data_IF_469196337905
#
_entry.id   IF_469196337905
#
_cell.length_a   1.000
_cell.length_b   1.000
_cell.length_c   1.000
_cell.angle_alpha   90.00
_cell.angle_beta   90.00
_cell.angle_gamma   90.00
#
_symmetry.space_group_name_H-M   'P 1'
#
loop_
_entity.id
_entity.type
_entity.pdbx_description
1 polymer ?
#
# COMPACT_ATOMS: atom_id res chain seq x y z
N UNK A 1 0.20 32.62 8.41
CA UNK A 1 0.18 31.07 7.73
C UNK A 1 -0.98 31.09 6.83
N UNK A 2 -0.61 30.78 5.49
CA UNK A 2 -1.36 30.58 4.14
C UNK A 2 -1.96 29.18 4.90
N UNK A 3 -3.41 29.07 4.86
CA UNK A 3 -4.02 28.39 4.86
C UNK A 3 -3.53 26.67 3.51
N UNK A 4 -3.35 25.92 3.91
CA UNK A 4 -3.00 24.88 2.80
C UNK A 4 -3.98 25.26 1.71
N UNK A 5 -3.55 25.05 0.47
CA UNK A 5 -4.38 25.03 -0.96
C UNK A 5 -5.01 23.84 -0.57
N UNK A 6 -6.48 23.86 -1.17
CA UNK A 6 -7.00 22.05 -0.79
C UNK A 6 -7.18 21.77 -2.51
N UNK A 7 -6.50 20.65 -2.06
CA UNK A 7 -6.12 19.66 -3.40
C UNK A 7 -7.33 18.66 -3.14
N UNK A 8 -7.36 17.95 -4.50
CA UNK A 8 -8.38 16.73 -4.38
C UNK A 8 -7.53 16.13 -4.52
N UNK A 9 -7.15 14.34 -3.58
CA UNK A 9 -6.30 13.42 -2.73
C UNK A 9 -6.88 12.35 -3.06
N UNK A 10 -6.58 11.85 -3.87
CA UNK A 10 -6.86 10.03 -3.91
C UNK A 10 -6.03 9.47 -3.00
N UNK A 11 -6.57 8.57 -2.27
CA UNK A 11 -6.27 7.62 -0.75
C UNK A 11 -6.51 5.66 -1.40
N UNK A 12 -5.14 5.53 -1.34
CA UNK A 12 -5.59 4.05 -1.40
C UNK A 12 -5.93 3.10 0.19
N UNK A 13 -7.08 3.04 -0.15
CA UNK A 13 -7.67 2.45 0.75
C UNK A 13 -7.43 0.77 1.43
N UNK A 14 -7.02 0.28 2.11
CA UNK A 14 -6.60 -1.25 2.00
C UNK A 14 -7.58 -2.30 2.96
N UNK A 15 -8.57 -1.37 4.14
CA UNK A 15 -9.17 -1.79 4.71
C UNK A 15 -8.24 -2.04 6.62
N UNK A 16 -7.35 -1.71 5.83
CA UNK A 16 -6.32 -1.22 7.05
C UNK A 16 -6.61 0.26 7.87
N UNK A 17 -5.86 0.16 9.35
CA UNK A 17 -5.80 1.38 10.02
C UNK A 17 -4.94 2.33 9.38
N UNK A 18 -3.92 2.19 8.88
CA UNK A 18 -3.09 3.08 8.44
C UNK A 18 -3.47 3.98 7.17
N UNK A 19 -4.20 3.32 6.47
CA UNK A 19 -4.71 3.87 5.13
C UNK A 19 -6.38 4.48 5.98
N UNK A 20 -6.79 4.09 6.57
CA UNK A 20 -8.11 5.22 7.02
C UNK A 20 -8.02 6.20 8.13
N UNK A 21 -6.51 6.30 8.85
CA UNK A 21 -6.33 7.49 9.59
C UNK A 21 -5.71 8.47 8.26
N UNK A 22 -5.16 7.37 7.67
CA UNK A 22 -4.43 8.64 6.42
C UNK A 22 -5.53 9.34 5.55
N UNK A 23 -6.55 9.05 5.15
CA UNK A 23 -7.94 9.42 4.96
C UNK A 23 -8.32 10.56 5.73
N UNK A 24 -8.61 10.24 6.92
CA UNK A 24 -9.15 10.94 8.37
C UNK A 24 -8.25 12.42 7.94
N UNK A 25 -6.95 12.28 7.67
CA UNK A 25 -6.20 13.26 8.44
C UNK A 25 -5.76 14.58 6.85
N UNK A 26 -6.26 13.96 6.12
CA UNK A 26 -6.21 14.70 5.26
C UNK A 26 -7.30 15.69 4.58
N UNK A 27 -8.28 14.72 4.87
CA UNK A 27 -9.61 15.40 5.38
C UNK A 27 -10.04 16.28 6.11
N UNK A 28 -8.99 16.35 7.54
CA UNK A 28 -9.05 17.42 8.45
C UNK A 28 -8.00 18.76 7.87
N UNK A 29 -7.40 18.30 7.09
CA UNK A 29 -6.83 19.43 6.75
C UNK A 29 -7.13 20.13 5.18
N UNK A 30 -8.49 19.98 5.15
CA UNK A 30 -9.28 20.10 4.52
C UNK A 30 -9.25 20.08 2.85
N UNK A 31 -8.89 18.55 2.52
CA UNK A 31 -8.71 18.22 1.02
C UNK A 31 -9.83 18.00 0.94
N UNK A 32 -10.17 17.42 -0.97
CA UNK A 32 -10.94 16.74 -1.28
C UNK A 32 -10.40 15.37 -0.89
N UNK A 33 -11.24 14.55 -0.40
CA UNK A 33 -10.58 12.93 -0.15
C UNK A 33 -11.46 11.82 -0.85
N UNK A 34 -10.92 10.97 -1.77
CA UNK A 34 -12.04 10.42 -2.32
C UNK A 34 -11.04 8.43 -2.34
N UNK A 35 -11.20 7.70 -1.70
CA UNK A 35 -10.85 6.68 -1.35
C UNK A 35 -10.78 5.49 -2.59
N UNK A 36 -9.68 4.79 -2.81
CA UNK A 36 -9.32 3.46 -3.71
C UNK A 36 -9.15 2.75 -3.34
N UNK A 37 -10.55 1.29 -3.16
CA UNK A 37 -9.36 0.12 -3.15
C UNK A 37 -9.33 -1.02 -4.41
N UNK A 38 -7.84 -0.97 -3.94
CA UNK A 38 -7.44 -1.56 -4.88
C UNK A 38 -7.41 -3.55 -4.57
N UNK A 39 -8.10 -4.22 -6.18
CA UNK A 39 -8.11 -5.45 -5.76
C UNK A 39 -7.30 -5.57 -6.47
N UNK A 40 -6.27 -6.36 -5.85
CA UNK A 40 -4.53 -6.70 -6.90
C UNK A 40 -4.53 -8.00 -6.65
N UNK A 41 -5.56 -9.37 -6.34
CA UNK A 41 -5.66 -10.62 -6.99
C UNK A 41 -6.83 -11.22 -7.12
N UNK A 42 -7.08 -11.90 -7.70
CA UNK A 42 -7.91 -12.47 -8.34
C UNK A 42 -8.21 -14.94 -7.74
N UNK A 43 -7.20 -14.63 -8.09
CA UNK A 43 -6.99 -16.64 -8.38
C UNK A 43 -7.17 -17.25 -6.90
N UNK A 44 -8.05 -17.09 -5.64
CA UNK A 44 -8.07 -17.55 -5.09
C UNK A 44 -9.86 -16.59 -4.27
N UNK A 45 -10.37 -16.60 -4.94
CA UNK A 45 -11.61 -15.60 -4.23
C UNK A 45 -12.64 -16.54 -4.33
N UNK A 46 -12.59 -17.87 -3.90
CA UNK A 46 -13.51 -18.87 -3.81
C UNK A 46 -12.85 -19.54 -2.38
N UNK A 47 -11.85 -19.15 -2.19
CA UNK A 47 -10.94 -19.71 -1.16
C UNK A 47 -10.89 -18.78 0.29
N UNK A 48 -10.98 -19.56 1.23
CA UNK A 48 -11.40 -19.56 2.70
C UNK A 48 -9.94 -18.21 3.15
N UNK A 49 -9.18 -18.34 1.82
CA UNK A 49 -7.87 -17.71 2.01
C UNK A 49 -8.34 -15.85 1.39
N UNK A 50 -9.04 -16.13 1.04
CA UNK A 50 -9.28 -15.06 0.04
C UNK A 50 -10.05 -13.49 0.97
N UNK A 51 -8.94 -12.45 1.40
CA UNK A 51 -9.10 -11.42 2.70
C UNK A 51 -9.82 -10.37 1.83
N UNK A 52 -10.19 -9.97 -0.08
CA UNK A 52 -10.04 -9.05 -0.55
C UNK A 52 -11.66 -8.47 -0.25
N UNK A 53 -12.62 -9.21 -0.25
CA UNK A 53 -14.00 -8.74 -0.39
C UNK A 53 -14.07 -8.21 1.39
N UNK A 54 -13.42 -9.31 2.58
CA UNK A 54 -14.12 -8.73 3.68
C UNK A 54 -13.16 -7.15 3.81
N UNK A 55 -11.89 -7.20 3.37
CA UNK A 55 -10.74 -5.86 3.38
C UNK A 55 -11.52 -4.83 2.30
N UNK A 56 -12.35 -5.00 1.38
CA UNK A 56 -13.23 -4.21 0.74
C UNK A 56 -14.45 -3.75 1.44
N UNK A 57 -15.21 -4.46 2.22
CA UNK A 57 -16.05 -4.03 3.15
C UNK A 57 -15.79 -2.84 4.49
N UNK A 58 -14.55 -3.49 5.09
CA UNK A 58 -14.02 -2.72 6.10
C UNK A 58 -13.53 -0.99 5.53
N UNK A 59 -12.65 -1.08 4.35
CA UNK A 59 -12.73 -0.07 3.76
C UNK A 59 -13.99 1.02 3.76
N UNK A 60 -14.86 0.13 3.14
CA UNK A 60 -16.42 1.05 2.67
C UNK A 60 -16.49 1.52 4.33
N UNK A 61 -16.76 0.86 4.87
CA UNK A 61 -17.30 1.13 6.14
C UNK A 61 -15.94 2.39 7.12
N UNK A 62 -14.88 2.38 6.67
CA UNK A 62 -14.12 3.11 6.52
C UNK A 62 -14.61 4.59 6.47
N UNK A 63 -14.98 4.46 5.18
CA UNK A 63 -14.88 5.75 3.96
C UNK A 63 -16.53 6.14 4.73
N UNK A 64 -17.27 5.38 5.08
CA UNK A 64 -18.50 6.00 5.61
C UNK A 64 -18.49 6.68 6.47
N UNK A 65 -18.23 5.99 7.77
CA UNK A 65 -17.06 7.12 9.30
C UNK A 65 -16.23 8.29 8.76
N UNK A 66 -15.64 7.91 7.46
CA UNK A 66 -14.83 9.36 7.52
C UNK A 66 -15.83 10.50 6.74
N UNK A 67 -17.06 9.75 5.96
CA UNK A 67 -17.66 10.57 4.73
C UNK A 67 -17.11 10.90 3.35
N UNK A 68 -16.61 10.16 3.07
CA UNK A 68 -16.02 9.96 1.68
C UNK A 68 -15.93 9.03 0.58
N UNK A 69 -16.14 9.27 -0.38
CA UNK A 69 -16.07 8.59 -1.89
C UNK A 69 -15.35 7.50 -1.77
N UNK A 70 -15.63 6.46 -2.09
CA UNK A 70 -14.67 4.83 -2.33
C UNK A 70 -14.91 4.59 -3.37
N UNK A 71 -14.44 4.18 -4.25
CA UNK A 71 -13.81 3.27 -5.57
C UNK A 71 -13.54 2.17 -5.38
N UNK A 72 -14.21 1.07 -6.03
CA UNK A 72 -13.60 -0.36 -6.44
C UNK A 72 -12.64 -0.47 -7.62
N UNK A 73 -11.36 -1.02 -7.43
CA UNK A 73 -10.42 -0.93 -8.92
C UNK A 73 -9.91 -1.94 -8.60
N UNK A 74 -10.38 -3.17 -10.10
CA UNK A 74 -9.44 -4.05 -10.15
C UNK A 74 -8.11 -4.13 -10.92
N UNK A 75 -7.14 -4.13 -10.01
CA UNK A 75 -5.44 -4.40 -11.16
C UNK A 75 -4.91 -5.88 -10.56
N UNK A 76 -5.16 -6.30 -10.61
CA UNK A 76 -5.13 -8.00 -10.58
C UNK A 76 -4.86 -8.41 -11.52
N UNK A 77 -4.99 -7.94 -12.70
CA UNK A 77 -4.33 -8.76 -14.17
C UNK A 77 -3.03 -7.71 -14.25
N UNK A 78 -2.70 -6.34 -13.72
CA UNK A 78 -1.27 -5.88 -13.99
C UNK A 78 -0.36 -6.20 -13.28
N UNK A 79 -1.06 -6.68 -11.51
CA UNK A 79 -0.23 -7.28 -10.77
C UNK A 79 -0.13 -8.70 -10.78
N UNK A 80 -0.14 -9.26 -11.59
CA UNK A 80 -0.33 -10.67 -12.23
C UNK A 80 0.91 -10.64 -13.47
N UNK A 81 1.26 -9.44 -14.21
CA UNK A 81 1.76 -9.55 -15.11
C UNK A 81 2.83 -8.97 -14.99
N UNK A 82 2.83 -7.86 -13.96
CA UNK A 82 4.27 -6.73 -13.44
C UNK A 82 5.05 -7.72 -12.31
N UNK A 83 4.22 -7.84 -11.01
CA UNK A 83 4.49 -8.12 -10.26
C UNK A 83 4.62 -9.93 -10.24
N UNK A 84 3.39 -10.78 -9.94
CA UNK A 84 3.66 -11.91 -10.06
C UNK A 84 4.61 -12.78 -10.87
N UNK A 85 4.36 -12.25 -11.76
CA UNK A 85 5.41 -13.21 -12.92
C UNK A 85 6.78 -12.64 -12.80
N UNK A 86 7.16 -11.38 -12.23
CA UNK A 86 8.49 -11.51 -12.20
C UNK A 86 8.84 -12.07 -10.82
N UNK A 87 8.12 -12.37 -9.56
CA UNK A 87 8.19 -13.18 -8.04
C UNK A 87 8.18 -14.63 -8.89
N UNK A 88 7.94 -15.22 -9.67
CA UNK A 88 8.20 -16.22 -10.02
C UNK A 88 9.49 -16.29 -10.88
N UNK A 89 9.49 -15.48 -11.89
CA UNK A 89 10.84 -15.46 -12.58
C UNK A 89 12.46 -15.47 -11.79
N UNK A 90 12.18 -14.92 -10.34
CA UNK A 90 13.09 -14.73 -9.68
C UNK A 90 13.60 -15.93 -9.15
N UNK A 91 12.36 -16.66 -8.44
CA UNK A 91 12.76 -17.58 -7.40
C UNK A 91 12.78 -19.11 -8.42
N UNK A 92 12.47 -18.80 -9.71
CA UNK A 92 13.35 -20.09 -10.97
C UNK A 92 14.73 -19.65 -10.86
N UNK A 93 15.00 -18.88 -11.01
CA UNK A 93 16.40 -18.39 -11.24
C UNK A 93 16.89 -18.45 -9.87
N UNK A 94 16.63 -18.82 -8.36
CA UNK A 94 17.34 -19.15 -7.41
C UNK A 94 17.29 -17.74 -6.64
N UNK A 95 16.63 -16.73 -7.17
CA UNK A 95 17.12 -15.65 -6.19
C UNK A 95 15.64 -15.40 -5.08
N UNK A 96 15.88 -15.02 -4.23
CA UNK A 96 15.00 -14.40 -3.52
C UNK A 96 14.47 -12.71 -3.40
N UNK A 97 13.00 -12.90 -4.25
CA UNK A 97 12.40 -11.36 -4.59
C UNK A 97 11.75 -11.17 -3.94
N UNK A 98 11.82 -9.55 -3.94
CA UNK A 98 10.78 -8.74 -2.92
C UNK A 98 9.61 -7.99 -3.82
N UNK A 99 8.52 -9.07 -3.84
CA UNK A 99 7.20 -8.63 -4.19
C UNK A 99 6.36 -6.97 -3.93
N UNK A 100 6.91 -6.71 -2.45
CA UNK A 100 6.20 -5.55 -2.21
C UNK A 100 7.15 -4.37 -2.31
N UNK A 101 8.15 -4.21 -2.90
CA UNK A 101 9.04 -3.34 -3.39
C UNK A 101 8.55 -3.29 -4.95
N UNK A 102 8.32 -4.26 -5.86
CA UNK A 102 7.13 -4.16 -7.03
C UNK A 102 5.96 -3.85 -6.84
N UNK A 103 5.64 -4.62 -6.22
CA UNK A 103 3.81 -4.00 -5.81
C UNK A 103 3.93 -2.05 -5.60
N UNK A 104 4.57 -1.52 -5.01
CA UNK A 104 4.58 -0.25 -4.43
C UNK A 104 5.47 0.76 -5.90
N UNK A 105 6.48 -0.10 -6.58
CA UNK A 105 6.61 0.42 -7.91
C UNK A 105 6.08 0.45 -9.48
N UNK A 106 5.42 -0.53 -9.65
CA UNK A 106 4.42 -1.12 -10.33
C UNK A 106 3.00 -0.53 -10.33
N UNK A 107 2.49 -0.83 -9.75
CA UNK A 107 0.86 -0.60 -9.08
C UNK A 107 0.61 0.21 -8.51
N UNK A 108 1.30 0.57 -6.66
CA UNK A 108 0.65 1.66 -6.17
C UNK A 108 0.99 3.00 -6.57
N UNK A 109 2.59 2.90 -7.15
CA UNK A 109 2.84 4.44 -7.59
C UNK A 109 2.93 4.28 -8.68
N UNK A 110 2.15 3.39 -9.71
CA UNK A 110 2.21 3.65 -11.54
C UNK A 110 0.68 3.57 -11.66
N UNK A 111 0.40 2.81 -11.57
CA UNK A 111 -1.07 2.14 -12.23
C UNK A 111 -1.93 2.99 -11.47
N UNK A 112 -2.46 2.52 -10.39
CA UNK A 112 -3.24 3.36 -9.24
C UNK A 112 -2.87 4.94 -9.30
N UNK A 113 -1.22 5.73 -9.01
CA UNK A 113 -1.16 6.85 -9.27
C UNK A 113 -1.76 7.56 -10.81
N UNK A 114 -1.98 6.71 -12.08
CA UNK A 114 -2.18 7.14 -13.26
C UNK A 114 -3.54 6.75 -13.56
N UNK A 115 -4.36 5.83 -12.87
CA UNK A 115 -5.90 6.08 -12.63
C UNK A 115 -6.07 7.15 -11.67
N UNK A 116 -5.52 7.41 -10.68
CA UNK A 116 -6.10 8.64 -9.42
C UNK A 116 -5.93 9.92 -10.38
N UNK A 117 -4.99 10.19 -11.39
CA UNK A 117 -4.87 11.32 -12.11
C UNK A 117 -5.77 11.15 -13.38
N UNK A 118 -6.15 10.14 -13.65
CA UNK A 118 -7.29 10.56 -14.79
C UNK A 118 -9.00 10.64 -13.94
N UNK A 119 -8.87 10.53 -12.53
CA UNK A 119 -10.01 10.65 -12.12
C UNK A 119 -10.20 12.99 -11.11
N UNK A 120 -9.13 12.98 -12.00
CA UNK A 120 -8.82 14.61 -11.32
C UNK A 120 -7.60 14.78 -10.33
N UNK A 121 -6.95 13.84 -10.18
CA UNK A 121 -6.30 13.78 -8.77
C UNK A 121 -5.13 15.25 -8.77
N UNK A 122 -4.88 15.68 -7.90
CA UNK A 122 -3.44 16.30 -7.80
C UNK A 122 -2.30 15.91 -7.38
N UNK A 123 -2.66 14.92 -6.42
CA UNK A 123 -1.93 13.83 -5.14
C UNK A 123 -2.70 12.95 -4.83
N UNK A 124 -1.60 11.42 -4.96
CA UNK A 124 -2.24 10.41 -3.77
C UNK A 124 -1.88 10.66 -2.52
N UNK A 125 -2.11 9.53 -1.84
CA UNK A 125 -1.92 9.49 -0.85
C UNK A 125 -1.94 7.71 -0.27
N UNK A 126 -1.26 7.31 0.95
CA UNK A 126 -0.99 5.57 1.26
C UNK A 126 -0.46 5.58 2.93
N UNK A 127 -1.15 5.03 3.36
CA UNK A 127 -0.96 4.28 4.68
C UNK A 127 0.85 4.50 4.95
N UNK A 128 1.33 4.22 4.16
CA UNK A 128 2.98 4.04 4.25
C UNK A 128 3.47 4.83 5.71
N UNK A 129 4.55 4.70 6.37
CA UNK A 129 5.36 5.12 7.12
C UNK A 129 6.66 5.28 6.83
N UNK A 130 6.49 6.27 5.99
CA UNK A 130 7.60 7.13 5.00
C UNK A 130 7.32 8.49 4.89
N UNK A 131 8.13 9.67 4.41
CA UNK A 131 8.49 10.86 4.52
C UNK A 131 8.26 11.80 3.25
N UNK A 132 7.75 12.24 2.58
CA UNK A 132 8.21 13.16 1.39
C UNK A 132 8.66 14.51 1.83
N UNK A 133 10.00 15.27 0.71
CA UNK A 133 10.16 16.61 1.51
C UNK A 133 10.32 16.97 0.03
N UNK A 134 10.20 18.42 -0.37
CA UNK A 134 10.88 18.62 -1.72
C UNK A 134 12.42 19.59 -1.02
N UNK A 135 13.19 19.61 -1.17
CA UNK A 135 14.80 20.58 -0.84
C UNK A 135 14.54 21.36 -1.51
N UNK A 136 14.54 22.57 -0.74
CA UNK A 136 14.51 24.38 -1.16
C UNK A 136 15.68 24.37 -1.89
N UNK A 137 16.58 23.50 -2.30
CA UNK A 137 18.14 23.93 -2.62
C UNK A 137 18.15 23.57 -4.01
N UNK A 138 17.40 22.34 -4.16
CA UNK A 138 17.84 21.27 -5.27
C UNK A 138 16.41 21.40 -6.51
N UNK A 139 15.36 21.45 -5.06
CA UNK A 139 13.95 21.62 -5.52
C UNK A 139 13.64 20.20 -6.21
N UNK A 140 14.36 19.23 -5.55
CA UNK A 140 13.96 17.37 -5.50
C UNK A 140 13.65 17.13 -4.29
N UNK A 141 12.50 16.30 -4.96
CA UNK A 141 12.05 15.13 -3.31
C UNK A 141 12.74 14.61 -3.25
N UNK A 142 12.93 14.07 -1.95
CA UNK A 142 13.76 13.45 -0.86
C UNK A 142 12.89 12.29 -0.11
N UNK A 143 12.62 11.19 -0.08
CA UNK A 143 12.25 10.30 0.42
C UNK A 143 12.71 9.90 2.01
N UNK A 144 12.01 10.05 2.95
CA UNK A 144 13.00 9.96 4.19
C UNK A 144 12.06 9.46 5.03
N UNK A 145 12.84 8.47 5.97
CA UNK A 145 12.46 7.60 6.93
C UNK A 145 11.16 8.17 7.44
N UNK A 146 10.18 7.58 8.00
CA UNK A 146 9.34 7.73 9.07
C UNK A 146 9.22 7.87 10.06
N UNK A 147 8.42 8.86 11.19
CA UNK A 147 8.92 8.93 12.50
C UNK A 147 9.13 7.78 13.54
N UNK A 148 8.24 6.89 13.11
CA UNK A 148 8.61 5.78 13.92
C UNK A 148 9.66 4.69 13.33
N UNK A 149 10.77 4.34 14.19
CA UNK A 149 11.18 3.41 13.62
C UNK A 149 10.92 2.23 13.78
N UNK A 150 10.30 1.92 14.33
CA UNK A 150 9.70 0.03 14.22
C UNK A 150 8.71 0.03 12.90
N UNK A 151 7.89 1.07 12.15
CA UNK A 151 7.33 1.22 11.53
C UNK A 151 7.83 1.65 10.23
N UNK A 152 9.19 1.90 10.29
CA UNK A 152 9.42 2.48 8.98
C UNK A 152 9.47 2.10 7.57
N UNK A 153 8.74 2.31 6.52
CA UNK A 153 8.74 1.25 5.52
C UNK A 153 8.95 2.30 4.50
N UNK A 154 10.06 3.31 4.49
CA UNK A 154 10.93 3.70 3.28
C UNK A 154 11.58 2.64 2.70
N UNK A 155 12.18 2.06 3.15
CA UNK A 155 13.25 0.58 2.10
C UNK A 155 11.76 -0.13 1.32
N UNK A 156 11.16 0.20 1.11
CA UNK A 156 10.07 -0.41 0.67
C UNK A 156 9.67 0.68 -0.71
N UNK A 157 9.53 1.65 -0.50
CA UNK A 157 9.87 2.77 -1.33
C UNK A 157 11.00 3.28 -2.45
N UNK A 158 11.96 2.70 -2.28
CA UNK A 158 13.23 3.27 -3.01
C UNK A 158 13.51 3.21 -4.34
N UNK A 159 12.26 2.65 -5.09
CA UNK A 159 11.88 2.69 -6.38
C UNK A 159 11.25 3.62 -6.94
N UNK A 160 11.14 4.62 -6.43
CA UNK A 160 9.92 5.29 -6.10
C UNK A 160 10.91 6.98 -6.93
N UNK A 161 10.36 7.00 -7.98
CA UNK A 161 11.12 8.06 -9.20
C UNK A 161 10.91 9.53 -8.38
N UNK A 162 11.41 11.19 -9.15
CA UNK A 162 10.92 12.38 -8.76
C UNK A 162 9.40 12.64 -8.85
N UNK A 163 9.03 11.97 -10.43
CA UNK A 163 7.87 12.38 -11.11
C UNK A 163 6.65 11.78 -9.70
N UNK A 164 7.01 10.41 -9.55
CA UNK A 164 6.20 9.81 -8.35
C UNK A 164 5.65 10.42 -6.82
N UNK A 165 7.04 10.50 -6.60
CA UNK A 165 7.33 11.35 -5.19
C UNK A 165 6.46 12.48 -5.34
N UNK A 166 7.00 13.50 -6.27
CA UNK A 166 6.05 14.84 -6.33
C UNK A 166 4.19 14.61 -6.30
N UNK A 167 4.11 13.91 -6.67
CA UNK A 167 2.36 13.56 -6.78
C UNK A 167 2.06 12.45 -5.67
N UNK A 168 2.57 12.37 -4.18
CA UNK A 168 2.76 11.58 -2.92
C UNK A 168 2.64 11.69 -1.95
N UNK A 169 1.68 11.82 -1.22
CA UNK A 169 1.52 11.74 0.33
C UNK A 169 1.66 10.79 1.36
N UNK A 170 2.53 11.10 2.61
CA UNK A 170 2.14 9.85 3.34
C UNK A 170 2.14 10.84 4.57
N UNK A 171 0.67 10.99 4.87
CA UNK A 171 0.16 11.46 6.55
C UNK A 171 0.68 11.03 8.01
N UNK A 172 0.34 9.45 7.89
CA UNK A 172 0.87 8.47 8.82
C UNK A 172 2.76 8.53 9.16
N UNK A 173 3.19 8.68 8.13
CA UNK A 173 4.53 8.77 8.20
C UNK A 173 5.27 10.20 9.03
N UNK A 174 4.68 11.23 9.22
CA UNK A 174 4.66 12.12 10.70
C UNK A 174 4.25 11.58 11.97
N UNK A 175 3.84 10.60 12.12
CA UNK A 175 3.53 9.78 13.68
C UNK A 175 3.91 8.81 14.21
N UNK A 176 4.16 8.53 15.36
CA UNK A 176 3.62 6.86 15.81
C UNK A 176 2.72 6.42 15.53
N UNK A 177 3.52 4.87 15.42
CA UNK A 177 1.90 3.86 15.46
C UNK A 177 0.99 3.85 16.57
N UNK A 178 1.31 3.93 17.69
CA UNK A 178 0.37 4.48 19.15
C UNK A 178 -0.22 5.59 19.22
N UNK A 179 -0.14 6.79 18.21
CA UNK A 179 -0.97 7.91 17.76
C UNK A 179 -1.84 7.55 16.58
N UNK A 180 -1.62 7.10 15.41
CA UNK A 180 -2.83 5.78 14.62
C UNK A 180 -3.47 5.58 15.21
N UNK A 181 -3.17 4.56 15.65
CA UNK A 181 -4.19 3.95 16.66
C UNK A 181 -5.13 4.95 18.00
N UNK A 182 -4.59 5.21 18.11
CA UNK A 182 -5.48 6.24 19.49
C UNK A 182 -6.91 7.16 18.20
N UNK A 183 -6.20 7.94 17.20
CA UNK A 183 -6.81 8.72 16.23
C UNK A 183 -7.99 7.86 15.77
N UNK A 184 -7.61 6.45 15.63
CA UNK A 184 -8.68 5.17 15.03
C UNK A 184 -9.80 5.41 15.71
N UNK A 185 -9.54 5.13 17.16
CA UNK A 185 -10.38 4.78 18.12
C UNK A 185 -10.83 5.75 18.53
N UNK A 186 -10.61 7.38 18.61
CA UNK A 186 -11.40 8.70 18.80
C UNK A 186 -12.22 8.88 18.04
N UNK A 187 -11.93 8.27 16.77
CA UNK A 187 -13.28 8.73 15.74
C UNK A 187 -13.79 7.70 15.18
N UNK A 188 -13.91 6.61 16.44
CA UNK A 188 -14.99 5.63 16.11
C UNK A 188 -14.33 4.45 14.51
N UNK A 189 -13.65 4.32 14.21
CA UNK A 189 -12.85 3.71 13.02
C UNK A 189 -13.44 2.17 13.37
N UNK A 190 -14.08 1.37 12.48
CA UNK A 190 -14.12 -0.04 13.16
C UNK A 190 -13.10 -0.96 12.84
N UNK A 191 -12.32 -0.36 12.38
CA UNK A 191 -11.38 -1.52 12.06
C UNK A 191 -10.11 -1.16 13.09
N UNK A 192 -10.01 -0.19 13.65
CA UNK A 192 -9.27 0.66 14.67
C UNK A 192 -8.36 -0.53 15.50
N UNK A 193 -9.17 -1.16 15.60
CA UNK A 193 -8.27 -2.70 16.64
C UNK A 193 -7.67 -3.84 16.14
N UNK A 194 -8.04 -3.85 14.27
CA UNK A 194 -7.41 -4.68 13.23
C UNK A 194 -5.75 -4.73 13.58
N UNK A 195 -5.62 -6.09 13.46
CA UNK A 195 -4.08 -6.14 13.30
C UNK A 195 -3.25 -6.08 11.82
N UNK A 196 -2.29 -5.73 12.12
CA UNK A 196 -1.13 -5.17 11.17
C UNK A 196 -0.87 -6.21 9.63
N UNK A 197 -1.80 -5.82 9.11
CA UNK A 197 -0.88 -7.09 7.76
C UNK A 197 -0.21 -7.71 8.05
N UNK A 198 0.37 -8.62 7.97
CA UNK A 198 1.71 -9.55 8.07
C UNK A 198 1.36 -10.42 6.96
N UNK A 199 2.92 -10.35 5.70
CA UNK A 199 3.27 -11.51 4.55
C UNK A 199 2.96 -10.80 3.60
N UNK A 200 3.05 -11.52 2.65
CA UNK A 200 2.69 -10.96 0.90
C UNK A 200 1.60 -10.85 0.51
N UNK A 201 1.43 -9.43 0.00
CA UNK A 201 -0.75 -9.56 -0.34
C UNK A 201 -1.21 -10.91 -1.19
N UNK A 202 -0.54 -11.05 -1.61
CA UNK A 202 -1.19 -12.33 -2.50
C UNK A 202 -1.23 -13.49 -2.12
N UNK A 203 -0.07 -14.19 -1.42
CA UNK A 203 -0.26 -15.40 -0.32
C UNK A 203 -0.89 -15.05 0.98
N UNK A 204 -1.29 -14.54 1.38
CA UNK A 204 -2.33 -13.88 2.46
C UNK A 204 -1.51 -14.82 3.68
N UNK A 205 -2.25 -15.42 4.32
CA UNK A 205 -1.78 -16.38 5.85
C UNK A 205 -1.34 -17.55 5.75
N UNK A 206 -1.57 -18.16 4.61
CA UNK A 206 -1.23 -19.65 3.65
C UNK A 206 0.62 -19.81 3.86
N UNK A 207 0.63 -21.04 4.02
CA UNK A 207 2.00 -21.63 4.00
C UNK A 207 2.56 -21.04 2.59
N UNK A 208 3.66 -20.74 2.53
CA UNK A 208 4.33 -20.10 1.40
C UNK A 208 5.11 -21.16 0.68
N UNK A 209 5.10 -22.16 1.32
CA UNK A 209 5.54 -22.96 0.05
C UNK A 209 4.72 -24.14 -0.09
N UNK A 210 3.29 -23.88 -0.04
CA UNK A 210 2.05 -24.66 -0.98
C UNK A 210 1.95 -23.80 -1.63
N UNK A 211 2.16 -22.67 -1.51
CA UNK A 211 1.70 -21.77 -2.49
C UNK A 211 2.40 -21.71 -3.51
N UNK A 212 3.94 -21.77 -3.32
CA UNK A 212 4.31 -21.44 -4.12
C UNK A 212 4.81 -23.34 -5.39
N UNK A 213 4.37 -24.18 -4.88
CA UNK A 213 4.69 -25.22 -5.07
C UNK A 213 3.14 -25.90 -6.30
N UNK A 214 2.01 -24.75 -6.69
CA UNK A 214 1.16 -24.41 -7.43
C UNK A 214 1.90 -23.66 -8.85
N UNK A 215 2.91 -22.91 -8.80
CA UNK A 215 3.44 -22.34 -9.80
C UNK A 215 4.54 -22.74 -10.32
N UNK A 216 5.68 -23.46 -9.52
CA UNK A 216 7.32 -23.92 -9.39
C UNK A 216 6.99 -25.17 -9.23
N UNK A 217 7.50 -26.21 -10.14
CA UNK A 217 7.74 -27.72 -9.67
C UNK A 217 9.25 -27.56 -9.60
N UNK A 218 9.31 -28.13 -8.07
CA UNK A 218 10.78 -28.91 -7.62
C UNK A 218 11.12 -29.65 -7.00
N UNK A 219 11.85 -30.38 -7.49
CA UNK A 219 12.53 -31.45 -6.63
C UNK A 219 13.95 -31.59 -6.26
N UNK A 220 13.46 -32.08 -4.70
CA UNK A 220 14.50 -32.05 -3.70
C UNK A 220 15.70 -32.63 -4.60
N UNK A 221 16.62 -31.68 -3.54
CA UNK A 221 18.15 -31.88 -4.13
C UNK A 221 18.74 -32.24 -2.71
N UNK A 222 19.89 -32.95 -3.18
CA UNK A 222 21.33 -32.68 -1.85
C UNK A 222 21.96 -31.19 -1.85
N UNK A 223 21.97 -31.02 0.16
CA UNK A 223 22.46 -29.88 0.31
C UNK A 223 24.15 -29.94 0.00
N UNK A 224 24.66 -29.26 -0.70
CA UNK A 224 26.06 -29.24 -0.85
C UNK A 224 26.97 -28.42 -0.45
N UNK A 225 28.02 -28.87 0.21
CA UNK A 225 28.96 -27.57 0.97
C UNK A 225 29.88 -27.42 -0.06
N UNK A 226 30.24 -26.77 -0.53
CA UNK A 226 31.40 -26.01 -1.34
C UNK A 226 32.74 -25.73 -0.54
N UNK A 227 33.39 -27.25 0.26
CA UNK A 227 34.28 -27.48 0.85
C UNK A 227 34.91 -28.93 0.02
#
# INVERSE_FOLDING_TARGET
MTAPTKQRVVVGLSGGVDSAVTAYLLKQQGHEVVGIFMKNWEDDDDSEYCSSNIDFVDAAAVADVIGIEIEHVNFAADYKDRVFAEFLREYQAGRTPNPDVLCNAEIKFKAFLDRAMRLGAEKIATGHYARVRQNAATGLFELLKGLDPGKDQSYFLHRLNQAQLSKTLFPVGELHKTEVRRIAEEIGLPNAKKKDSTGICFIGERPFREFLNRYISHAPGPIQDDR
#
